data_IF_955206160951
#
_entry.id   IF_955206160951
#
_cell.length_a   1.000
_cell.length_b   1.000
_cell.length_c   1.000
_cell.angle_alpha   90.00
_cell.angle_beta   90.00
_cell.angle_gamma   90.00
#
_symmetry.space_group_name_H-M   'P 1'
#
loop_
_entity.id
_entity.type
_entity.pdbx_description
1 polymer ?
#
# COMPACT_ATOMS: atom_id res chain seq x y z
N UNK A 1 28.11 -88.98 24.23
CA UNK A 1 28.71 -87.75 23.82
C UNK A 1 28.32 -87.13 22.88
N UNK A 2 27.80 -85.74 23.18
CA UNK A 2 27.71 -84.80 22.26
C UNK A 2 25.97 -84.84 21.68
N UNK A 3 25.30 -83.70 22.34
CA UNK A 3 24.37 -82.78 21.13
C UNK A 3 24.51 -81.50 22.41
N UNK A 4 25.27 -80.66 22.80
CA UNK A 4 25.51 -79.79 23.35
C UNK A 4 25.73 -78.12 22.62
N UNK A 5 25.89 -78.95 21.31
CA UNK A 5 26.93 -77.96 20.28
C UNK A 5 26.46 -77.21 19.43
N UNK A 6 24.77 -77.56 18.99
CA UNK A 6 24.09 -77.13 17.54
C UNK A 6 23.36 -76.03 18.18
N UNK A 7 23.07 -75.26 19.62
CA UNK A 7 22.11 -74.29 20.40
C UNK A 7 22.44 -73.11 19.64
N UNK A 8 23.99 -73.10 20.14
CA UNK A 8 24.63 -71.28 20.10
C UNK A 8 24.66 -70.94 18.92
N UNK A 9 24.97 -71.85 17.69
CA UNK A 9 25.36 -71.08 16.63
C UNK A 9 24.18 -70.49 15.79
N UNK A 10 22.94 -71.61 16.18
CA UNK A 10 21.79 -70.29 15.64
C UNK A 10 21.55 -69.10 15.88
N UNK A 11 22.01 -69.05 17.17
CA UNK A 11 21.53 -67.16 18.36
C UNK A 11 22.61 -66.42 17.70
N UNK A 12 23.89 -66.98 16.76
CA UNK A 12 24.72 -66.00 16.79
C UNK A 12 24.66 -65.69 15.24
N UNK A 13 24.15 -66.89 14.44
CA UNK A 13 23.70 -66.40 12.64
C UNK A 13 22.58 -65.23 12.87
N UNK A 14 21.53 -65.64 13.71
CA UNK A 14 20.24 -64.60 14.16
C UNK A 14 20.58 -63.75 14.51
N UNK A 15 21.77 -63.05 15.11
CA UNK A 15 22.77 -61.56 15.73
C UNK A 15 23.21 -60.80 14.20
N UNK A 16 23.87 -61.90 13.45
CA UNK A 16 24.35 -61.56 12.00
C UNK A 16 23.87 -60.81 11.16
N UNK A 17 22.85 -61.75 11.21
CA UNK A 17 21.52 -60.85 10.55
C UNK A 17 20.71 -59.74 10.63
N UNK A 18 20.57 -59.70 11.93
CA UNK A 18 20.22 -58.70 12.15
C UNK A 18 20.84 -57.12 12.62
N UNK A 19 22.01 -57.28 12.54
CA UNK A 19 23.07 -56.30 12.49
C UNK A 19 23.34 -56.20 10.91
N UNK A 20 23.50 -56.62 9.95
CA UNK A 20 23.44 -57.05 8.59
C UNK A 20 22.20 -56.03 8.03
N UNK A 21 20.83 -56.47 8.72
CA UNK A 21 19.73 -55.90 8.08
C UNK A 21 19.56 -54.45 8.55
N UNK A 22 20.35 -54.09 9.49
CA UNK A 22 19.93 -52.54 10.21
C UNK A 22 21.38 -51.93 9.38
N UNK A 23 22.43 -52.36 9.36
CA UNK A 23 22.87 -51.62 8.17
C UNK A 23 22.98 -51.69 7.20
N UNK A 24 22.52 -52.96 6.06
CA UNK A 24 21.70 -52.36 4.80
C UNK A 24 20.27 -51.33 4.91
N UNK A 25 19.79 -51.68 5.93
CA UNK A 25 18.58 -50.17 5.98
C UNK A 25 19.13 -48.71 6.38
N UNK A 26 20.25 -48.56 7.17
CA UNK A 26 20.80 -47.44 7.46
C UNK A 26 21.40 -46.88 5.55
N UNK A 27 22.49 -47.84 4.85
CA UNK A 27 22.81 -47.68 3.68
C UNK A 27 22.28 -47.72 2.65
N UNK A 28 21.02 -47.67 2.59
CA UNK A 28 20.12 -47.60 1.30
C UNK A 28 18.80 -46.90 1.20
N UNK A 29 18.75 -46.07 2.78
CA UNK A 29 18.04 -44.90 3.01
C UNK A 29 18.84 -43.36 2.73
N UNK A 30 19.12 -43.30 1.75
CA UNK A 30 20.34 -42.07 1.42
C UNK A 30 19.26 -41.02 0.79
N UNK A 31 18.29 -41.65 0.73
CA UNK A 31 16.56 -40.66 -0.38
C UNK A 31 16.10 -39.86 1.04
N UNK A 32 16.34 -40.22 2.14
CA UNK A 32 15.17 -39.52 3.38
C UNK A 32 15.51 -38.15 3.52
N UNK A 33 17.22 -37.98 3.62
CA UNK A 33 17.42 -36.52 4.22
C UNK A 33 17.00 -35.47 2.39
N UNK A 34 16.83 -36.26 1.63
CA UNK A 34 16.38 -35.70 0.58
C UNK A 34 15.28 -35.18 0.06
N UNK A 35 14.44 -36.42 0.63
CA UNK A 35 12.62 -35.89 0.91
C UNK A 35 12.56 -34.99 1.67
N UNK A 36 12.98 -34.98 2.70
CA UNK A 36 12.79 -34.49 3.65
C UNK A 36 13.39 -32.56 3.55
N UNK A 37 14.57 -32.41 3.30
CA UNK A 37 14.94 -30.72 2.34
C UNK A 37 14.20 -30.59 1.15
N UNK A 38 13.14 -31.68 0.83
CA UNK A 38 12.60 -31.21 -0.76
C UNK A 38 11.16 -30.81 -0.34
N UNK A 39 10.96 -31.37 0.94
CA UNK A 39 9.61 -31.12 1.26
C UNK A 39 9.83 -29.19 1.78
N UNK A 40 10.86 -29.25 2.78
CA UNK A 40 11.22 -27.98 3.19
C UNK A 40 11.43 -26.98 2.00
N UNK A 41 11.82 -27.46 1.04
CA UNK A 41 12.19 -26.01 -0.19
C UNK A 41 10.42 -26.22 -0.51
N UNK A 42 10.10 -27.09 -0.71
CA UNK A 42 8.49 -26.89 -1.04
C UNK A 42 7.37 -26.33 -0.71
N UNK A 43 7.32 -26.50 0.71
CA UNK A 43 7.06 -25.85 1.96
C UNK A 43 7.47 -24.07 2.03
N UNK A 44 8.67 -23.72 1.85
CA UNK A 44 9.11 -22.77 1.63
C UNK A 44 8.84 -22.10 0.40
N UNK A 45 8.80 -22.78 -0.55
CA UNK A 45 8.59 -21.84 -2.19
C UNK A 45 7.05 -21.95 -1.91
N UNK A 46 6.33 -22.86 -1.49
CA UNK A 46 4.99 -22.79 -1.52
C UNK A 46 4.26 -21.12 -0.64
N UNK A 47 4.86 -21.66 0.85
CA UNK A 47 4.88 -20.30 1.72
C UNK A 47 5.29 -18.63 0.71
N UNK A 48 5.87 -18.75 0.27
CA UNK A 48 6.69 -17.37 -0.39
C UNK A 48 5.91 -17.13 -1.80
N UNK A 49 5.57 -18.18 -2.40
CA UNK A 49 4.40 -17.94 -3.53
C UNK A 49 3.39 -17.39 -3.02
N UNK A 50 2.42 -17.93 -2.14
CA UNK A 50 1.10 -17.39 -1.36
C UNK A 50 1.66 -16.22 -0.64
N UNK A 51 2.68 -16.03 -0.26
CA UNK A 51 3.04 -14.49 0.39
C UNK A 51 2.89 -13.54 -0.58
N UNK A 52 4.00 -13.84 -2.07
CA UNK A 52 3.89 -13.03 -3.10
C UNK A 52 2.64 -12.62 -3.50
N UNK A 53 1.52 -13.65 -4.08
CA UNK A 53 0.28 -13.57 -4.22
C UNK A 53 -1.17 -13.07 -3.34
N UNK A 54 -0.76 -12.98 -1.94
CA UNK A 54 -1.56 -12.46 -1.32
C UNK A 54 -0.90 -10.98 -1.14
N UNK A 55 -0.07 -10.17 -0.93
CA UNK A 55 0.53 -9.23 -1.07
C UNK A 55 0.10 -8.63 -2.72
N UNK A 56 -0.02 -9.21 -3.42
CA UNK A 56 -0.36 -8.93 -5.08
C UNK A 56 -2.31 -8.37 -4.83
N UNK A 57 -3.01 -9.51 -4.17
CA UNK A 57 -3.89 -9.43 -4.02
C UNK A 57 -4.65 -7.90 -2.75
N UNK A 58 -3.81 -7.63 -1.99
CA UNK A 58 -4.08 -6.59 -1.20
C UNK A 58 -2.97 -5.14 -1.61
N UNK A 59 -1.81 -5.34 -2.58
CA UNK A 59 -1.52 -3.97 -2.84
C UNK A 59 -2.85 -3.13 -3.99
N UNK A 60 -3.43 -3.71 -4.27
CA UNK A 60 -4.97 -2.35 -5.00
C UNK A 60 -5.36 -1.58 -3.76
N UNK A 61 -5.84 -2.26 -3.16
CA UNK A 61 -6.54 -1.86 -1.48
C UNK A 61 -5.86 -1.04 -1.29
N UNK A 62 -4.32 -1.36 -0.77
CA UNK A 62 -4.07 -0.62 0.06
C UNK A 62 -3.46 0.23 -1.02
N UNK A 63 -3.03 0.80 -2.28
CA UNK A 63 -3.04 1.95 -3.22
C UNK A 63 -3.84 2.84 -2.97
N UNK A 64 -5.61 1.90 -3.22
CA UNK A 64 -6.92 2.57 -3.54
C UNK A 64 -6.75 3.78 -2.03
N UNK A 65 -6.18 3.37 -0.96
CA UNK A 65 -6.76 3.35 0.26
C UNK A 65 -5.94 5.20 0.40
N UNK A 66 -4.32 4.62 -0.18
CA UNK A 66 -3.33 6.07 -0.23
C UNK A 66 -3.92 6.86 -1.23
N UNK A 67 -4.79 6.62 -2.20
CA UNK A 67 -5.08 7.48 -2.71
C UNK A 67 -6.17 8.32 -2.58
N UNK A 68 -6.90 7.66 -2.28
CA UNK A 68 -7.94 8.70 -1.30
C UNK A 68 -7.79 9.56 -0.01
N UNK A 69 -7.11 8.75 0.47
CA UNK A 69 -6.02 9.72 1.62
C UNK A 69 -5.46 10.97 1.32
N UNK A 70 -4.76 10.75 0.16
CA UNK A 70 -3.78 11.84 -0.50
C UNK A 70 -4.70 12.67 -1.29
N UNK A 71 -6.07 12.73 -2.11
CA UNK A 71 -6.60 13.25 -2.55
C UNK A 71 -7.79 14.23 -1.50
N UNK A 72 -8.28 13.42 -0.41
CA UNK A 72 -8.96 14.10 0.97
C UNK A 72 -8.24 15.02 1.25
N UNK A 73 -7.04 15.12 1.67
CA UNK A 73 -6.26 15.90 1.70
C UNK A 73 -6.05 16.76 1.01
N UNK A 74 -5.75 17.04 0.03
CA UNK A 74 -5.44 17.69 -1.17
C UNK A 74 -7.23 18.71 -1.41
N UNK A 75 -8.28 18.34 -1.39
CA UNK A 75 -9.60 18.28 -1.31
C UNK A 75 -9.68 19.73 -0.21
N UNK A 76 -9.38 18.80 1.09
CA UNK A 76 -9.23 19.92 2.40
C UNK A 76 -8.44 20.91 2.58
N UNK A 77 -7.27 21.22 2.18
CA UNK A 77 -6.18 21.88 2.05
C UNK A 77 -6.50 22.91 0.86
N UNK A 78 -7.66 22.24 0.02
CA UNK A 78 -7.81 23.68 -0.88
C UNK A 78 -9.15 24.03 -0.58
N UNK A 79 -9.84 23.19 0.32
CA UNK A 79 -10.87 24.11 0.60
C UNK A 79 -10.48 25.11 1.79
N UNK A 80 -9.81 24.77 2.61
CA UNK A 80 -9.10 26.11 4.05
C UNK A 80 -8.25 27.22 3.08
N UNK A 81 -7.58 26.68 2.34
CA UNK A 81 -6.93 27.89 1.36
C UNK A 81 -8.07 28.99 0.78
N UNK A 82 -9.07 28.66 0.19
CA UNK A 82 -9.97 28.63 -0.33
C UNK A 82 -10.30 29.66 0.37
N UNK A 83 -11.14 29.24 1.67
CA UNK A 83 -11.93 29.66 2.52
C UNK A 83 -10.93 31.55 3.31
N UNK A 84 -9.93 30.67 4.04
CA UNK A 84 -8.95 31.85 4.10
C UNK A 84 -8.62 32.94 3.36
N UNK A 85 -8.46 32.53 2.19
CA UNK A 85 -8.79 33.69 0.64
C UNK A 85 -9.38 34.70 1.14
N UNK A 86 -10.77 33.96 1.35
CA UNK A 86 -12.56 34.78 1.29
C UNK A 86 -12.52 35.73 2.69
N UNK A 87 -11.92 35.09 3.70
CA UNK A 87 -12.49 35.47 4.88
C UNK A 87 -11.21 36.74 4.93
N UNK A 88 -9.73 36.75 4.38
CA UNK A 88 -8.74 38.06 4.51
C UNK A 88 -9.36 38.95 3.58
N UNK A 89 -10.08 38.85 2.52
CA UNK A 89 -10.62 39.45 1.42
C UNK A 89 -12.00 40.38 1.95
N UNK A 90 -12.96 39.47 2.70
CA UNK A 90 -13.91 39.73 4.07
C UNK A 90 -13.13 40.94 4.89
N UNK A 91 -12.32 40.67 5.78
CA UNK A 91 -11.97 41.48 6.27
C UNK A 91 -11.07 42.84 6.46
N UNK A 92 -10.42 42.36 5.03
CA UNK A 92 -9.43 43.79 4.50
C UNK A 92 -10.74 44.83 4.49
N UNK A 93 -12.20 44.11 3.46
CA UNK A 93 -13.13 45.43 3.55
C UNK A 93 -13.34 45.80 4.61
N UNK A 94 -13.92 44.91 5.56
CA UNK A 94 -14.35 45.54 6.81
C UNK A 94 -13.60 46.46 7.05
N UNK A 95 -12.07 46.26 7.32
CA UNK A 95 -11.07 47.20 7.74
C UNK A 95 -11.15 48.62 7.21
N UNK A 96 -11.06 48.20 5.42
CA UNK A 96 -11.38 50.08 4.92
C UNK A 96 -12.38 50.51 4.96
N UNK A 97 -14.02 49.59 5.69
CA UNK A 97 -14.91 50.47 6.27
C UNK A 97 -14.73 51.10 7.37
N UNK A 98 -13.71 50.37 8.32
CA UNK A 98 -13.76 51.39 9.77
C UNK A 98 -12.71 51.75 9.29
N UNK A 99 -11.87 52.05 8.52
CA UNK A 99 -11.15 53.52 8.47
C UNK A 99 -11.87 54.61 7.38
N UNK A 100 -13.01 54.65 7.55
CA UNK A 100 -13.77 55.77 6.75
C UNK A 100 -13.82 56.26 8.15
N UNK A 101 -13.34 57.91 7.96
CA UNK A 101 -13.20 59.11 8.77
C UNK A 101 -13.70 60.28 8.00
N UNK A 102 -13.93 60.30 6.73
CA UNK A 102 -13.94 61.90 6.09
C UNK A 102 -14.67 61.72 4.67
N UNK A 103 -15.54 62.29 4.21
CA UNK A 103 -15.97 62.34 2.98
C UNK A 103 -14.98 61.56 1.40
N UNK A 104 -13.70 62.09 1.87
CA UNK A 104 -12.55 61.58 0.86
C UNK A 104 -12.40 60.03 1.07
N UNK A 105 -12.23 59.64 2.45
CA UNK A 105 -11.85 58.01 2.09
C UNK A 105 -13.34 57.44 2.15
N UNK A 106 -14.30 57.82 2.04
CA UNK A 106 -15.81 56.89 1.75
C UNK A 106 -15.98 57.41 0.47
N UNK A 107 -15.69 58.46 -0.61
CA UNK A 107 -15.58 57.95 -1.97
C UNK A 107 -14.00 57.06 -2.33
N UNK A 108 -13.23 56.55 -1.87
CA UNK A 108 -11.97 56.06 -2.03
C UNK A 108 -12.99 54.59 -1.93
N UNK A 109 -13.61 54.07 -0.70
CA UNK A 109 -13.76 53.16 -0.45
C UNK A 109 -14.83 52.42 -1.64
N UNK A 110 -15.77 53.71 -2.13
CA UNK A 110 -16.83 53.46 -2.89
C UNK A 110 -15.93 52.97 -4.32
N UNK A 111 -14.99 53.71 -4.64
CA UNK A 111 -14.02 53.71 -6.13
C UNK A 111 -13.13 52.50 -6.04
N UNK A 112 -12.87 51.79 -5.21
CA UNK A 112 -12.35 50.21 -4.98
C UNK A 112 -13.21 49.13 -4.73
N UNK A 113 -14.26 49.33 -4.47
CA UNK A 113 -15.44 48.16 -5.33
C UNK A 113 -15.41 47.62 -6.80
N UNK A 114 -15.25 48.29 -8.04
CA UNK A 114 -15.07 47.64 -8.88
C UNK A 114 -13.23 46.67 -8.93
N UNK A 115 -12.02 46.89 -7.85
CA UNK A 115 -11.18 46.27 -7.90
C UNK A 115 -11.42 45.27 -6.60
N UNK A 116 -12.25 45.32 -5.71
CA UNK A 116 -12.75 44.12 -4.93
C UNK A 116 -13.57 42.92 -5.96
N UNK A 117 -14.51 43.80 -6.54
CA UNK A 117 -14.92 42.53 -7.44
C UNK A 117 -13.87 41.86 -8.68
N UNK A 118 -12.89 42.86 -9.43
CA UNK A 118 -11.48 42.30 -9.73
C UNK A 118 -11.05 41.14 -9.31
N UNK A 119 -10.46 41.14 -8.16
CA UNK A 119 -10.03 40.26 -7.48
C UNK A 119 -10.76 39.03 -6.71
N UNK A 120 -12.21 39.33 -6.95
CA UNK A 120 -12.85 38.30 -6.02
C UNK A 120 -13.89 37.24 -7.31
N UNK A 121 -13.49 37.72 -8.58
CA UNK A 121 -13.27 37.07 -10.04
C UNK A 121 -12.29 36.23 -10.19
N UNK A 122 -11.65 37.22 -10.26
CA UNK A 122 -9.83 36.51 -10.48
C UNK A 122 -9.31 35.50 -9.35
N UNK A 123 -9.93 35.63 -8.27
CA UNK A 123 -9.93 34.16 -7.41
C UNK A 123 -11.02 33.36 -7.45
N UNK A 124 -12.02 33.38 -7.89
CA UNK A 124 -12.84 32.61 -8.00
C UNK A 124 -12.66 31.36 -9.61
N UNK A 125 -12.08 32.25 -10.61
CA UNK A 125 -11.22 31.84 -12.06
C UNK A 125 -10.19 30.75 -11.57
N UNK A 126 -9.27 31.43 -10.48
CA UNK A 126 -7.85 30.52 -10.01
C UNK A 126 -8.79 29.34 -9.15
N UNK A 127 -9.55 29.35 -8.30
CA UNK A 127 -10.62 28.17 -7.37
C UNK A 127 -10.81 26.88 -8.66
N UNK A 128 -11.17 27.40 -9.66
CA UNK A 128 -11.86 26.85 -10.58
C UNK A 128 -10.95 26.10 -11.58
N UNK A 129 -10.05 27.07 -11.80
CA UNK A 129 -8.85 26.19 -12.34
C UNK A 129 -8.29 24.78 -11.57
N UNK A 130 -7.57 25.11 -10.20
CA UNK A 130 -7.07 24.86 -9.19
C UNK A 130 -8.02 23.26 -8.71
N UNK A 131 -9.00 23.53 -8.58
CA UNK A 131 -10.21 22.16 -8.42
C UNK A 131 -10.15 21.84 -9.66
N UNK A 132 -10.48 21.65 -10.86
CA UNK A 132 -10.38 21.23 -12.43
C UNK A 132 -8.95 20.48 -11.94
N UNK A 133 -7.60 20.89 -11.67
CA UNK A 133 -6.13 20.67 -12.17
C UNK A 133 -6.40 19.61 -10.65
N UNK A 134 -7.08 19.47 -9.76
CA UNK A 134 -6.86 18.21 -8.77
C UNK A 134 -7.83 17.14 -9.30
N UNK A 135 -9.20 17.40 -9.65
CA UNK A 135 -9.59 16.13 -10.46
C UNK A 135 -9.31 15.81 -11.65
N UNK A 136 -8.59 16.00 -12.24
CA UNK A 136 -8.05 15.81 -13.27
C UNK A 136 -6.72 14.68 -12.93
N UNK A 137 -5.95 15.43 -11.74
CA UNK A 137 -4.81 14.39 -11.07
C UNK A 137 -5.59 13.19 -10.20
N UNK A 138 -6.60 13.64 -9.28
CA UNK A 138 -7.33 12.26 -9.11
C UNK A 138 -7.86 11.36 -9.97
N UNK A 139 -8.39 11.50 -11.24
CA UNK A 139 -8.99 10.80 -12.68
C UNK A 139 -7.26 10.31 -12.91
N UNK A 140 -6.96 10.71 -13.21
CA UNK A 140 -5.27 9.77 -13.89
C UNK A 140 -4.56 9.08 -13.07
N UNK A 141 -4.79 9.34 -11.63
CA UNK A 141 -4.19 8.69 -10.46
C UNK A 141 -5.06 7.11 -10.29
N UNK A 142 -6.42 7.53 -10.36
CA UNK A 142 -7.03 6.63 -10.47
C UNK A 142 -6.81 5.48 -11.69
N UNK A 143 -7.56 5.94 -13.22
CA UNK A 143 -7.03 4.99 -14.05
C UNK A 143 -5.70 4.30 -14.09
N UNK A 144 -4.64 5.04 -13.38
CA UNK A 144 -3.48 4.11 -13.31
C UNK A 144 -3.60 2.88 -12.32
N UNK A 145 -4.12 3.02 -11.42
CA UNK A 145 -4.52 1.91 -10.29
C UNK A 145 -5.35 0.89 -10.71
N UNK A 146 -6.31 1.22 -11.85
CA UNK A 146 -7.02 0.23 -12.46
C UNK A 146 -6.31 -0.22 -12.90
N UNK A 147 -4.98 0.36 -14.28
CA UNK A 147 -4.21 -0.53 -14.76
C UNK A 147 -3.33 -0.98 -14.07
N UNK A 148 -2.78 -0.82 -12.79
CA UNK A 148 -1.75 -1.34 -12.14
C UNK A 148 -2.47 -2.84 -11.62
N UNK A 149 -3.63 -3.15 -11.37
CA UNK A 149 -4.82 -3.82 -10.73
C UNK A 149 -5.03 -4.82 -11.43
N UNK A 150 -5.31 -5.00 -12.43
CA UNK A 150 -5.65 -5.85 -13.74
C UNK A 150 -4.64 -6.58 -13.99
N UNK A 151 -4.86 -8.18 -13.73
CA UNK A 151 -3.66 -8.58 -14.12
C UNK A 151 -3.75 -9.02 -15.85
N UNK A 152 -2.51 -8.68 -16.41
CA UNK A 152 -2.37 -8.54 -17.67
C UNK A 152 -2.62 -9.98 -18.38
N UNK A 153 -3.59 -9.68 -18.68
CA UNK A 153 -4.34 -11.33 -18.77
C UNK A 153 -3.23 -11.83 -20.69
N UNK A 154 -2.65 -12.78 -20.06
CA UNK A 154 -2.12 -13.41 -21.60
C UNK A 154 -2.88 -14.86 -21.50
#
# INVERSE_FOLDING_TARGET
MGTGLVSHDKKFAKYIALQQKSRYAATHNFNAPCQFLREIIMSNEMLTKMSEQYQTFLSPVIKANKLSAANLEALVNFQMNSLQSYVDMAMARMKAAADISDPASLQTFLTSQAETISSLNQKFMDDTKALSDLMGRFKAEFDQLVKDSLPMGK
#
